data_IF_171953830430
#
_entry.id   IF_171953830430
#
_cell.length_a   1.000
_cell.length_b   1.000
_cell.length_c   1.000
_cell.angle_alpha   90.00
_cell.angle_beta   90.00
_cell.angle_gamma   90.00
#
_symmetry.space_group_name_H-M   'P 1'
#
loop_
_entity.id
_entity.type
_entity.pdbx_description
1 polymer ?
#
# COMPACT_ATOMS: atom_id res chain seq x y z
N UNK A 1 -6.31 6.02 -1.83
CA UNK A 1 -6.52 7.11 -0.90
C UNK A 1 -5.58 7.05 0.28
N UNK A 2 -5.69 5.98 1.06
CA UNK A 2 -4.83 5.80 2.23
C UNK A 2 -3.54 5.07 1.86
N UNK A 3 -2.52 5.22 2.71
CA UNK A 3 -1.22 4.60 2.51
C UNK A 3 -1.26 3.08 2.68
N UNK A 4 -0.77 2.35 1.70
CA UNK A 4 -0.76 0.89 1.75
C UNK A 4 0.67 0.36 1.68
N UNK A 5 1.19 -0.06 2.84
CA UNK A 5 2.55 -0.59 2.91
C UNK A 5 2.54 -2.03 3.42
N UNK A 6 3.00 -2.96 2.58
CA UNK A 6 3.05 -4.37 2.93
C UNK A 6 4.34 -5.00 2.47
N UNK A 7 4.46 -6.31 2.67
CA UNK A 7 5.66 -7.05 2.27
C UNK A 7 5.77 -7.12 0.75
N UNK A 8 4.61 -7.21 0.09
CA UNK A 8 4.59 -7.29 -1.37
C UNK A 8 4.44 -5.90 -1.99
N UNK A 9 4.73 -4.87 -1.20
CA UNK A 9 4.63 -3.49 -1.66
C UNK A 9 3.21 -3.19 -2.14
N UNK A 10 2.30 -2.98 -1.19
CA UNK A 10 0.92 -2.67 -1.53
C UNK A 10 0.80 -1.35 -2.28
N UNK A 11 -0.22 -1.23 -3.10
CA UNK A 11 -0.44 -0.01 -3.88
C UNK A 11 -1.31 0.97 -3.11
N UNK A 12 -1.19 2.27 -3.44
CA UNK A 12 -1.95 3.33 -2.80
C UNK A 12 -3.43 3.29 -3.17
N UNK A 13 -4.28 3.72 -2.25
CA UNK A 13 -5.72 3.73 -2.48
C UNK A 13 -6.41 4.73 -1.55
#
# INVERSE_FOLDING_TARGET
GRPCYTLQSCFPD
#
